data_IF_509995404297
#
_entry.id   IF_509995404297
#
_cell.length_a   1.000
_cell.length_b   1.000
_cell.length_c   1.000
_cell.angle_alpha   90.00
_cell.angle_beta   90.00
_cell.angle_gamma   90.00
#
_symmetry.space_group_name_H-M   'P 1'
#
loop_
_entity.id
_entity.type
_entity.pdbx_description
1 polymer ?
#
# COMPACT_ATOMS: atom_id res chain seq x y z
N UNK A 1 -7.83 -17.64 26.52
CA UNK A 1 -8.72 -17.16 27.39
C UNK A 1 -9.56 -18.49 27.55
N UNK A 2 -10.73 -18.38 26.74
CA UNK A 2 -11.87 -19.25 26.87
C UNK A 2 -11.51 -20.69 27.09
N UNK A 3 -10.70 -21.52 26.71
CA UNK A 3 -10.35 -22.61 27.36
C UNK A 3 -9.62 -22.90 28.53
N UNK A 4 -9.24 -21.96 29.42
CA UNK A 4 -8.93 -22.18 30.33
C UNK A 4 -9.74 -21.95 31.37
N UNK A 5 -10.56 -20.66 30.87
CA UNK A 5 -12.00 -20.72 32.12
C UNK A 5 -13.13 -22.02 32.01
N UNK A 6 -13.10 -22.24 30.34
CA UNK A 6 -13.93 -24.11 30.19
C UNK A 6 -13.03 -25.04 31.23
N UNK A 7 -11.75 -25.25 31.84
CA UNK A 7 -10.98 -25.80 32.66
C UNK A 7 -11.02 -25.25 33.95
N UNK A 8 -12.22 -24.70 34.13
CA UNK A 8 -12.41 -24.01 35.72
C UNK A 8 -10.91 -23.10 36.36
N UNK A 9 -9.58 -22.74 35.42
CA UNK A 9 -8.75 -22.21 36.13
C UNK A 9 -9.02 -20.93 36.94
N UNK A 10 -8.09 -20.97 37.92
CA UNK A 10 -8.84 -19.92 38.75
C UNK A 10 -8.11 -18.22 38.07
N UNK A 11 -8.75 -17.48 37.82
CA UNK A 11 -8.86 -15.67 37.93
C UNK A 11 -6.93 -15.22 37.54
N UNK A 12 -5.93 -15.27 38.78
CA UNK A 12 -4.93 -15.27 38.63
C UNK A 12 -3.80 -15.86 37.30
N UNK A 13 -4.34 -17.22 37.26
CA UNK A 13 -3.23 -18.16 36.70
C UNK A 13 -4.01 -17.63 34.86
N UNK A 14 -4.75 -17.15 34.68
CA UNK A 14 -5.62 -16.98 33.63
C UNK A 14 -4.84 -15.91 33.09
N UNK A 15 -4.92 -14.65 34.32
CA UNK A 15 -4.41 -13.93 34.06
C UNK A 15 -2.81 -13.47 34.06
N UNK A 16 -2.20 -14.39 34.71
CA UNK A 16 -0.81 -14.61 34.63
C UNK A 16 -0.27 -14.91 33.57
N UNK A 17 -1.08 -16.31 32.94
CA UNK A 17 -0.71 -16.57 31.50
C UNK A 17 -0.62 -15.70 29.91
N UNK A 18 -1.90 -14.78 30.28
CA UNK A 18 -2.21 -13.72 28.96
C UNK A 18 -1.34 -12.79 28.92
N UNK A 19 -0.68 -12.56 30.61
CA UNK A 19 0.09 -11.35 30.68
C UNK A 19 -1.17 -10.18 30.84
N UNK A 20 -2.19 -9.87 31.47
CA UNK A 20 -2.87 -9.35 31.82
C UNK A 20 -3.92 -8.82 32.95
N UNK A 21 -4.12 -8.21 33.33
CA UNK A 21 -5.22 -7.90 34.53
C UNK A 21 -5.90 -8.86 34.99
N UNK A 22 -6.71 -9.51 36.00
CA UNK A 22 -7.49 -9.73 36.59
C UNK A 22 -8.70 -9.85 36.18
N UNK A 23 -9.00 -8.07 35.96
CA UNK A 23 -9.75 -7.30 35.71
C UNK A 23 -10.65 -7.59 34.05
N UNK A 24 -9.63 -7.68 33.48
CA UNK A 24 -9.67 -7.84 32.16
C UNK A 24 -9.58 -9.85 32.23
N UNK A 25 -9.77 -10.54 32.97
CA UNK A 25 -9.93 -11.58 32.50
C UNK A 25 -11.43 -11.72 32.78
N UNK A 26 -11.88 -10.98 34.16
CA UNK A 26 -13.54 -11.23 35.12
C UNK A 26 -14.10 -10.14 33.40
N UNK A 27 -13.95 -9.67 33.06
CA UNK A 27 -14.39 -8.81 31.80
C UNK A 27 -14.85 -9.51 30.56
N UNK A 28 -13.71 -10.65 30.25
CA UNK A 28 -14.06 -11.71 29.46
C UNK A 28 -14.69 -12.86 29.97
N UNK A 29 -14.94 -13.16 31.23
CA UNK A 29 -15.35 -14.26 31.88
C UNK A 29 -16.85 -13.88 31.66
N UNK A 30 -17.59 -13.10 31.77
CA UNK A 30 -18.73 -12.06 31.85
C UNK A 30 -19.39 -12.02 30.93
N UNK A 31 -18.51 -11.92 29.91
CA UNK A 31 -18.85 -12.07 28.19
C UNK A 31 -19.43 -13.25 27.70
N UNK A 32 -18.11 -14.67 28.22
CA UNK A 32 -18.34 -16.01 27.83
C UNK A 32 -19.53 -16.83 28.38
N UNK A 33 -20.53 -16.08 29.34
CA UNK A 33 -21.38 -16.64 30.18
C UNK A 33 -22.40 -15.80 29.41
N UNK A 34 -22.80 -14.43 28.41
CA UNK A 34 -23.42 -13.95 27.99
C UNK A 34 -23.64 -14.89 26.45
N UNK A 35 -22.50 -15.57 26.08
CA UNK A 35 -22.43 -15.84 24.46
C UNK A 35 -24.04 -17.04 24.79
N UNK A 36 -24.82 -17.08 23.45
CA UNK A 36 -25.75 -18.12 22.65
C UNK A 36 -24.72 -18.32 21.23
N UNK A 37 -25.59 -19.63 21.12
CA UNK A 37 -25.03 -20.26 19.49
C UNK A 37 -25.13 -19.40 18.33
N UNK A 38 -26.07 -18.59 18.52
CA UNK A 38 -26.10 -17.11 17.73
C UNK A 38 -25.55 -15.87 18.24
N UNK A 39 -24.65 -15.70 19.01
CA UNK A 39 -24.10 -14.42 19.61
C UNK A 39 -22.31 -15.06 20.24
N UNK A 40 -21.66 -14.93 19.69
CA UNK A 40 -20.33 -15.63 19.76
C UNK A 40 -19.51 -14.07 20.38
N UNK A 41 -18.94 -14.03 21.47
CA UNK A 41 -18.42 -12.86 21.97
C UNK A 41 -17.39 -12.04 20.57
N UNK A 42 -17.97 -11.04 20.07
CA UNK A 42 -17.53 -10.51 19.09
C UNK A 42 -17.25 -8.90 20.04
N UNK A 43 -15.43 -8.14 19.72
CA UNK A 43 -15.09 -7.18 20.03
C UNK A 43 -16.60 -5.98 20.23
N UNK A 44 -16.38 -5.92 21.13
CA UNK A 44 -17.65 -4.74 21.77
C UNK A 44 -17.04 -3.33 21.18
N UNK A 45 -16.00 -3.03 20.84
CA UNK A 45 -15.39 -1.88 21.08
C UNK A 45 -16.20 -1.01 20.46
N UNK A 46 -16.64 0.16 20.61
CA UNK A 46 -17.40 1.21 19.93
C UNK A 46 -17.25 1.15 18.41
N UNK A 47 -17.82 0.97 17.59
CA UNK A 47 -17.50 1.34 16.44
C UNK A 47 -17.00 2.66 16.49
N UNK A 48 -15.68 2.95 15.91
CA UNK A 48 -15.03 4.00 15.88
C UNK A 48 -14.70 4.84 14.28
N UNK A 49 -15.99 3.30 13.44
CA UNK A 49 -15.56 3.94 11.56
C UNK A 49 -16.67 4.89 11.57
N UNK A 50 -15.71 6.21 11.61
CA UNK A 50 -16.46 7.49 11.10
C UNK A 50 -17.33 7.27 10.08
N UNK A 51 -18.72 8.18 9.55
CA UNK A 51 -19.08 8.24 8.64
C UNK A 51 -18.55 7.60 7.35
N UNK A 52 -18.78 6.32 6.77
CA UNK A 52 -18.26 5.45 5.94
C UNK A 52 -19.14 6.44 4.66
N UNK A 53 -18.68 6.70 3.94
CA UNK A 53 -19.12 6.76 2.30
C UNK A 53 -19.84 5.70 1.94
N UNK A 54 -21.34 5.89 1.76
CA UNK A 54 -22.53 5.19 1.49
C UNK A 54 -22.29 4.63 -0.53
N UNK A 55 -22.10 3.07 -0.63
CA UNK A 55 -21.58 2.27 -1.92
C UNK A 55 -22.34 2.74 -2.70
N UNK A 56 -22.81 3.50 -2.99
CA UNK A 56 -23.72 4.23 -4.25
C UNK A 56 -22.96 5.48 -4.17
N UNK A 57 -22.89 6.15 -3.65
CA UNK A 57 -21.66 7.59 -3.58
C UNK A 57 -20.21 6.69 -4.27
N UNK A 58 -19.81 5.67 -3.39
CA UNK A 58 -18.40 4.99 -4.25
C UNK A 58 -18.48 4.64 -5.58
N UNK A 59 -19.58 4.30 -5.88
CA UNK A 59 -20.15 3.77 -7.35
C UNK A 59 -19.92 4.89 -7.79
N UNK A 60 -20.28 6.51 -7.85
CA UNK A 60 -20.45 7.44 -8.39
C UNK A 60 -19.15 7.77 -9.00
N UNK A 61 -18.32 7.88 -7.62
CA UNK A 61 -16.37 8.14 -7.55
C UNK A 61 -15.72 7.40 -8.46
N UNK A 62 -15.86 6.22 -8.33
CA UNK A 62 -15.72 5.14 -9.46
C UNK A 62 -15.85 5.51 -10.96
N UNK A 63 -17.11 5.50 -11.23
CA UNK A 63 -17.72 6.34 -12.86
C UNK A 63 -17.09 7.73 -13.26
N UNK A 64 -16.88 8.18 -12.21
CA UNK A 64 -16.06 9.93 -12.62
C UNK A 64 -14.68 9.71 -12.78
N UNK A 65 -13.85 8.62 -11.97
CA UNK A 65 -12.50 8.25 -12.48
C UNK A 65 -12.29 7.57 -13.57
N UNK A 66 -13.57 6.72 -14.10
CA UNK A 66 -13.28 6.09 -15.14
C UNK A 66 -13.39 6.80 -15.96
N UNK A 67 -14.29 7.55 -16.24
CA UNK A 67 -14.62 9.12 -17.19
C UNK A 67 -13.51 10.09 -17.83
N UNK A 68 -12.88 10.48 -16.15
CA UNK A 68 -11.65 11.08 -16.51
C UNK A 68 -10.74 11.02 -15.30
N UNK A 69 -9.85 9.78 -15.51
CA UNK A 69 -8.88 9.49 -14.73
C UNK A 69 -7.97 10.57 -14.12
N UNK A 70 -8.22 11.73 -14.97
CA UNK A 70 -7.41 12.88 -14.63
C UNK A 70 -7.46 13.81 -13.75
N UNK A 71 -8.74 13.40 -13.23
CA UNK A 71 -9.59 14.43 -12.27
C UNK A 71 -8.92 14.35 -10.74
N UNK A 72 -8.39 15.62 -10.39
CA UNK A 72 -7.54 15.49 -8.95
C UNK A 72 -8.77 14.98 -7.63
N UNK A 73 -8.42 14.09 -7.05
CA UNK A 73 -9.39 13.37 -6.07
C UNK A 73 -10.20 14.51 -5.48
N UNK A 74 -8.92 15.46 -5.14
CA UNK A 74 -9.39 16.49 -4.23
C UNK A 74 -11.03 17.52 -4.61
N UNK A 75 -10.74 17.13 -5.86
CA UNK A 75 -12.42 18.07 -6.43
C UNK A 75 -13.54 16.98 -6.78
N UNK A 76 -13.40 15.50 -6.57
CA UNK A 76 -14.33 15.08 -6.43
C UNK A 76 -15.50 15.33 -5.59
N UNK A 77 -15.54 14.99 -4.20
CA UNK A 77 -16.85 15.66 -3.58
C UNK A 77 -17.36 16.84 -4.14
N UNK A 78 -16.58 17.70 -4.66
CA UNK A 78 -17.37 18.65 -5.40
C UNK A 78 -18.25 18.76 -6.46
N UNK A 79 -17.19 18.12 -7.25
CA UNK A 79 -18.07 17.90 -8.70
C UNK A 79 -18.70 16.77 -8.68
N UNK A 80 -19.10 15.72 -7.44
CA UNK A 80 -20.46 14.93 -7.41
C UNK A 80 -21.34 15.61 -6.19
N UNK A 81 -21.12 16.70 -5.81
CA UNK A 81 -22.03 16.67 -4.48
C UNK A 81 -22.35 16.03 -3.47
N UNK A 82 -20.79 15.66 -3.37
CA UNK A 82 -20.50 14.90 -1.80
C UNK A 82 -20.13 15.44 -0.84
N UNK A 83 -20.98 15.43 0.49
CA UNK A 83 -20.66 16.25 2.10
C UNK A 83 -19.37 15.57 2.42
N UNK A 84 -17.96 15.13 2.59
CA UNK A 84 -17.50 14.80 2.66
C UNK A 84 -15.99 15.32 2.13
N UNK A 85 -15.13 15.59 3.21
CA UNK A 85 -13.90 15.58 2.81
C UNK A 85 -12.56 14.71 1.92
N UNK A 86 -12.07 15.49 1.51
CA UNK A 86 -10.94 15.00 0.55
C UNK A 86 -10.86 13.30 0.65
N UNK A 87 -10.36 13.11 1.88
CA UNK A 87 -9.70 12.57 2.93
C UNK A 87 -10.86 11.06 2.50
N UNK A 88 -12.31 10.99 2.49
CA UNK A 88 -12.81 9.87 2.40
C UNK A 88 -12.87 9.41 1.44
N UNK A 89 -13.14 10.19 -0.13
CA UNK A 89 -12.93 9.53 -1.53
C UNK A 89 -11.65 8.90 -1.46
N UNK A 90 -10.27 9.47 -0.95
CA UNK A 90 -8.90 8.83 -1.03
C UNK A 90 -8.87 7.39 -0.25
N UNK A 91 -9.68 7.43 0.37
CA UNK A 91 -9.47 6.12 1.39
C UNK A 91 -10.43 5.40 1.08
N UNK A 92 -11.83 5.38 0.10
CA UNK A 92 -12.67 4.51 0.08
C UNK A 92 -11.83 4.25 -1.41
N UNK A 93 -11.36 4.89 -2.61
CA UNK A 93 -10.32 4.77 -3.98
C UNK A 93 -9.55 3.50 -3.08
N UNK A 94 -8.66 3.99 -2.29
CA UNK A 94 -7.02 3.08 -2.10
C UNK A 94 -8.34 1.69 -1.43
N UNK A 95 -9.04 1.13 -0.88
CA UNK A 95 -9.77 0.61 -0.20
C UNK A 95 -10.38 -0.41 -0.95
N UNK A 96 -11.00 0.13 -1.93
CA UNK A 96 -12.05 -0.78 -3.08
C UNK A 96 -12.11 -0.76 -4.21
N UNK A 97 -10.79 0.14 -4.93
CA UNK A 97 -10.05 0.29 -6.48
C UNK A 97 -8.75 -0.46 -6.21
N UNK A 98 -8.64 -1.29 -7.23
CA UNK A 98 -6.97 -2.26 -7.78
C UNK A 98 -6.29 -1.18 -7.66
N UNK A 99 -5.22 -0.48 -7.08
CA UNK A 99 -4.38 0.30 -7.50
C UNK A 99 -3.16 -0.46 -7.39
N UNK A 100 -2.20 -0.79 -8.54
CA UNK A 100 -0.96 -1.15 -8.50
C UNK A 100 -0.07 0.15 -8.68
N UNK A 101 0.81 -0.59 -8.09
CA UNK A 101 2.25 0.08 -8.36
C UNK A 101 2.76 -0.93 -9.67
N UNK A 102 3.57 -0.03 -10.55
CA UNK A 102 4.85 -0.49 -11.42
C UNK A 102 5.51 0.41 -11.82
N UNK A 103 6.95 -0.30 -12.27
CA UNK A 103 7.59 0.82 -12.64
C UNK A 103 7.72 0.35 -14.56
N UNK A 104 8.50 0.78 -14.98
CA UNK A 104 8.88 0.49 -16.47
C UNK A 104 9.34 1.49 -17.33
N UNK A 105 10.26 1.40 -18.09
CA UNK A 105 10.73 1.82 -19.09
C UNK A 105 11.02 1.34 -20.59
N UNK A 106 11.29 3.10 -20.98
CA UNK A 106 10.83 2.90 -22.66
C UNK A 106 12.09 4.19 -23.15
N UNK A 107 12.04 3.55 -24.39
CA UNK A 107 12.82 4.05 -25.45
C UNK A 107 12.56 4.36 -26.65
N UNK A 108 13.13 5.16 -27.78
CA UNK A 108 12.77 5.32 -29.23
C UNK A 108 12.42 4.02 -29.99
N UNK A 109 12.68 2.90 -29.54
CA UNK A 109 12.57 1.48 -30.18
C UNK A 109 11.28 1.03 -29.53
N UNK A 110 10.81 1.45 -28.51
CA UNK A 110 9.62 1.09 -27.74
C UNK A 110 9.82 0.79 -26.24
N UNK A 111 8.79 -0.15 -25.77
CA UNK A 111 8.61 -0.36 -24.38
C UNK A 111 9.66 -1.58 -23.99
N UNK A 112 10.06 -1.05 -22.75
CA UNK A 112 10.81 -2.23 -22.37
C UNK A 112 9.70 -2.94 -20.98
N UNK A 113 10.12 -3.55 -19.83
CA UNK A 113 10.02 -4.19 -18.91
C UNK A 113 8.95 -3.62 -18.37
N UNK A 114 7.18 -3.93 -18.01
CA UNK A 114 6.45 -3.92 -16.61
C UNK A 114 6.98 -4.69 -16.21
N UNK A 115 6.79 -3.80 -14.56
CA UNK A 115 7.04 -4.65 -13.50
C UNK A 115 6.58 -4.42 -12.27
N UNK A 116 5.19 -5.30 -11.74
CA UNK A 116 4.15 -4.71 -10.98
C UNK A 116 5.27 -4.53 -9.64
N UNK A 117 5.10 -3.59 -8.76
CA UNK A 117 5.82 -3.20 -7.30
C UNK A 117 4.74 -3.62 -6.42
N UNK A 118 4.72 -5.15 -5.52
CA UNK A 118 3.76 -5.34 -4.80
C UNK A 118 3.98 -4.75 -3.85
N UNK A 119 4.46 -4.03 -3.17
CA UNK A 119 4.58 -2.74 -2.03
C UNK A 119 5.05 -1.42 -2.60
N UNK A 120 5.74 -0.91 -1.21
CA UNK A 120 6.20 0.85 -1.50
C UNK A 120 7.69 0.62 -2.04
N UNK A 121 8.16 1.01 -3.13
CA UNK A 121 8.91 0.75 -3.90
C UNK A 121 9.95 1.98 -2.77
N UNK A 122 11.33 1.47 -2.62
CA UNK A 122 12.68 2.42 -1.80
C UNK A 122 13.74 2.20 -2.76
N UNK A 123 14.71 2.53 -2.43
CA UNK A 123 16.14 2.75 -3.00
C UNK A 123 16.87 1.24 -3.07
N UNK A 124 16.78 0.60 -2.59
CA UNK A 124 17.07 -1.31 -2.14
C UNK A 124 16.43 -1.84 -3.54
N UNK A 125 15.26 -1.55 -3.57
CA UNK A 125 14.29 -2.39 -4.34
C UNK A 125 14.29 -1.99 -6.22
N UNK A 126 14.63 -0.19 -5.54
CA UNK A 126 15.24 0.11 -7.56
C UNK A 126 16.05 -0.58 -7.52
N UNK A 127 16.92 -0.42 -7.11
CA UNK A 127 18.43 -0.95 -7.30
C UNK A 127 18.45 -2.79 -8.01
N UNK A 128 17.33 -2.75 -7.45
CA UNK A 128 16.90 -4.55 -7.50
C UNK A 128 16.13 -4.70 -9.03
N UNK A 129 15.19 -3.61 -9.05
CA UNK A 129 14.35 -3.75 -10.50
C UNK A 129 15.74 -3.22 -11.56
N UNK A 130 16.51 -2.73 -11.26
CA UNK A 130 17.71 -1.83 -12.33
C UNK A 130 18.34 -3.16 -12.86
N UNK A 131 18.85 -4.06 -11.83
CA UNK A 131 19.81 -5.42 -12.03
C UNK A 131 19.20 -6.31 -13.13
N UNK A 132 17.61 -6.98 -12.57
CA UNK A 132 16.43 -7.61 -13.10
C UNK A 132 15.69 -7.32 -14.29
N UNK A 133 15.73 -5.92 -14.44
CA UNK A 133 15.07 -5.83 -15.27
C UNK A 133 15.92 -4.65 -16.02
N UNK A 134 15.97 -3.76 -15.99
CA UNK A 134 16.80 -2.62 -16.75
C UNK A 134 17.96 -2.89 -17.48
N UNK A 135 18.79 -3.45 -17.11
CA UNK A 135 20.41 -3.61 -17.21
C UNK A 135 20.62 -4.61 -18.25
N UNK A 136 19.46 -5.79 -18.15
CA UNK A 136 19.49 -7.08 -18.87
C UNK A 136 18.67 -6.59 -20.21
N UNK A 137 17.76 -6.19 -20.19
CA UNK A 137 16.93 -5.24 -21.25
C UNK A 137 17.28 -4.14 -22.58
N UNK A 138 18.27 -3.36 -21.32
CA UNK A 138 19.27 -2.13 -22.35
C UNK A 138 20.29 -3.61 -23.09
N UNK A 139 20.72 -4.25 -22.61
CA UNK A 139 22.14 -4.85 -22.99
C UNK A 139 21.45 -6.05 -23.88
N UNK A 140 20.20 -6.15 -23.97
CA UNK A 140 19.71 -7.24 -25.08
C UNK A 140 19.14 -6.22 -26.15
N UNK A 141 18.94 -4.83 -26.25
CA UNK A 141 18.06 -4.10 -27.06
C UNK A 141 19.40 -3.31 -27.89
N UNK A 142 20.98 -2.62 -27.34
CA UNK A 142 21.55 -2.45 -27.69
C UNK A 142 22.79 -3.32 -27.17
N UNK A 143 23.08 -3.80 -27.67
CA UNK A 143 24.17 -5.15 -27.56
C UNK A 143 25.65 -4.76 -27.61
N UNK A 144 25.60 -3.25 -28.49
CA UNK A 144 27.40 -2.78 -28.56
C UNK A 144 27.16 -1.66 -27.47
N UNK A 145 28.20 -1.57 -26.61
CA UNK A 145 28.81 -1.12 -25.51
C UNK A 145 28.84 0.66 -25.55
N UNK A 146 27.54 1.17 -26.29
CA UNK A 146 27.37 2.60 -26.80
C UNK A 146 26.83 3.24 -25.63
N UNK A 147 26.83 4.25 -24.99
CA UNK A 147 26.14 5.48 -24.45
C UNK A 147 24.62 5.26 -24.47
N UNK A 148 23.63 4.63 -23.36
CA UNK A 148 22.25 4.76 -23.38
C UNK A 148 21.85 5.94 -22.20
N UNK A 149 21.17 7.02 -22.72
CA UNK A 149 21.33 7.96 -21.90
C UNK A 149 19.80 7.56 -20.82
N UNK A 150 19.64 7.76 -19.66
CA UNK A 150 18.31 7.51 -18.93
C UNK A 150 18.19 9.06 -18.16
N UNK A 151 16.84 9.30 -18.41
CA UNK A 151 15.45 9.93 -18.07
C UNK A 151 15.06 9.33 -17.15
N UNK A 152 14.97 10.19 -15.71
CA UNK A 152 14.87 9.94 -14.70
C UNK A 152 14.07 10.71 -13.51
N UNK A 153 12.43 10.85 -13.14
CA UNK A 153 12.26 12.19 -12.08
C UNK A 153 13.23 12.18 -10.90
N UNK A 154 13.21 13.80 -10.34
CA UNK A 154 13.86 13.44 -9.01
C UNK A 154 13.79 13.29 -7.82
N UNK A 155 13.15 12.11 -7.80
CA UNK A 155 12.42 11.12 -6.59
C UNK A 155 13.51 11.04 -6.05
N UNK A 156 13.50 10.72 -4.31
CA UNK A 156 14.75 10.56 -3.69
C UNK A 156 14.68 9.10 -3.42
N UNK A 157 13.99 7.95 -4.14
CA UNK A 157 14.53 6.79 -4.22
C UNK A 157 15.89 6.80 -5.36
N UNK A 158 15.42 7.86 -6.50
CA UNK A 158 16.45 8.46 -7.58
C UNK A 158 17.73 9.09 -7.63
N UNK A 159 17.55 9.69 -6.49
CA UNK A 159 18.80 10.36 -5.93
C UNK A 159 19.63 9.76 -4.43
N UNK A 160 18.76 8.69 -3.98
CA UNK A 160 19.41 7.31 -3.02
C UNK A 160 21.01 7.67 -3.56
N UNK A 161 21.84 7.35 -2.22
CA UNK A 161 23.20 6.81 -2.59
C UNK A 161 23.34 5.74 -2.94
N UNK A 162 22.72 4.98 -2.68
CA UNK A 162 23.14 3.27 -3.14
C UNK A 162 22.50 3.32 -4.54
N UNK A 163 21.79 4.21 -5.36
CA UNK A 163 20.98 4.26 -7.01
C UNK A 163 22.61 5.14 -7.22
N UNK A 164 22.75 6.02 -6.64
CA UNK A 164 23.92 6.86 -7.62
C UNK A 164 25.29 5.82 -7.45
N UNK A 165 25.72 5.00 -6.85
CA UNK A 165 26.85 4.11 -6.60
C UNK A 165 26.47 3.28 -7.58
N UNK A 166 25.06 2.61 -7.91
CA UNK A 166 24.73 1.88 -8.58
C UNK A 166 24.97 2.18 -10.01
N UNK A 167 24.71 3.08 -11.10
CA UNK A 167 25.11 3.79 -12.18
C UNK A 167 26.45 3.88 -12.22
N UNK A 168 27.62 4.22 -11.16
CA UNK A 168 28.62 4.49 -11.36
C UNK A 168 29.45 3.41 -11.58
N UNK A 169 28.82 2.09 -11.15
CA UNK A 169 29.10 0.71 -11.64
C UNK A 169 28.62 0.28 -13.19
N UNK A 170 28.15 0.99 -13.61
CA UNK A 170 27.70 1.32 -15.17
C UNK A 170 27.29 1.99 -15.62
N UNK A 171 28.41 1.93 -16.76
CA UNK A 171 28.95 3.27 -17.48
C UNK A 171 28.29 3.13 -18.94
N UNK A 172 27.55 2.32 -19.07
CA UNK A 172 27.03 2.40 -20.26
C UNK A 172 25.75 2.99 -19.80
N UNK A 173 25.12 3.32 -18.88
CA UNK A 173 24.04 4.11 -18.74
C UNK A 173 24.48 5.23 -18.04
N UNK A 174 24.21 6.24 -18.62
CA UNK A 174 24.08 7.42 -18.08
C UNK A 174 23.28 8.22 -17.86
N UNK A 175 22.85 9.31 -16.36
CA UNK A 175 21.88 9.91 -16.59
C UNK A 175 21.79 10.90 -16.62
N UNK A 176 20.71 11.56 -17.41
CA UNK A 176 20.79 12.82 -17.75
C UNK A 176 19.82 14.31 -16.27
N UNK A 177 21.04 14.61 -16.46
CA UNK A 177 20.18 15.36 -14.87
C UNK A 177 19.26 16.58 -15.53
N UNK A 178 17.67 16.26 -14.90
CA UNK A 178 16.88 17.37 -15.49
C UNK A 178 17.54 18.82 -14.97
N UNK A 179 17.29 19.56 -15.38
CA UNK A 179 17.80 21.48 -14.89
C UNK A 179 16.31 21.52 -13.71
N UNK A 180 16.69 22.09 -12.78
CA UNK A 180 15.90 22.26 -11.68
C UNK A 180 14.49 23.30 -12.26
#
# INVERSE_FOLDING_TARGET
MRALWRRDERVGVIAQYFDCTQQTVRNWIRRFEKEDKNNLSHDLRADNSGSRLASRSVERVRHAILENPFQPVCRIPEALGLDVGEQTPRTSIKSRLHTGTYWAWISGDGPGDLVAIERRLNSETYVQILNDYLLPGVNARYPVNEPVFVIEDNSPIHTARVVAEWYADHPKLQRLNHLP
#
